data_IF_810762386718
#
_entry.id   IF_810762386718
#
_cell.length_a   1.000
_cell.length_b   1.000
_cell.length_c   1.000
_cell.angle_alpha   90.00
_cell.angle_beta   90.00
_cell.angle_gamma   90.00
#
_symmetry.space_group_name_H-M   'P 1'
#
loop_
_entity.id
_entity.type
_entity.pdbx_description
1 polymer ?
#
# COMPACT_ATOMS: atom_id res chain seq x y z
N UNK A 1 89.58 10.79 -17.67
CA UNK A 1 87.93 10.62 -18.23
C UNK A 1 87.44 11.65 -17.86
N UNK A 2 87.77 12.56 -16.87
CA UNK A 2 86.75 13.77 -16.82
C UNK A 2 87.16 14.57 -17.94
N UNK A 3 88.05 15.29 -17.98
CA UNK A 3 88.61 16.40 -19.30
C UNK A 3 87.91 15.83 -20.68
N UNK A 4 87.87 14.83 -21.47
CA UNK A 4 87.16 14.34 -22.36
C UNK A 4 85.49 14.38 -22.41
N UNK A 5 85.17 14.00 -21.35
CA UNK A 5 83.97 14.42 -21.27
C UNK A 5 83.02 16.35 -20.99
N UNK A 6 84.42 17.32 -20.89
CA UNK A 6 84.17 18.80 -20.60
C UNK A 6 84.68 18.86 -22.65
N UNK A 7 85.40 18.35 -22.84
CA UNK A 7 85.63 19.29 -24.33
C UNK A 7 84.50 18.54 -25.36
N UNK A 8 83.77 17.61 -24.84
CA UNK A 8 82.45 16.84 -25.40
C UNK A 8 81.42 17.64 -25.18
N UNK A 9 81.25 17.78 -24.26
CA UNK A 9 80.00 19.43 -23.69
C UNK A 9 80.63 20.21 -24.53
N UNK A 10 81.48 20.89 -24.39
CA UNK A 10 81.54 21.93 -25.56
C UNK A 10 81.75 22.12 -27.00
N UNK A 11 81.62 20.94 -27.49
CA UNK A 11 80.93 21.13 -28.93
C UNK A 11 79.55 21.34 -28.94
N UNK A 12 79.75 22.40 -30.46
CA UNK A 12 77.86 22.67 -30.49
C UNK A 12 77.13 21.50 -30.70
N UNK A 13 77.46 19.88 -31.21
CA UNK A 13 76.47 18.92 -31.40
C UNK A 13 76.37 18.71 -30.02
N UNK A 14 76.94 18.57 -29.30
CA UNK A 14 76.46 17.45 -27.88
C UNK A 14 75.47 18.48 -27.27
N UNK A 15 76.07 19.68 -27.27
CA UNK A 15 74.91 20.82 -26.52
C UNK A 15 73.17 20.69 -27.13
N UNK A 16 73.37 20.30 -27.95
CA UNK A 16 72.04 20.43 -28.79
C UNK A 16 71.90 19.27 -28.96
N UNK A 17 72.43 17.98 -28.69
CA UNK A 17 71.59 16.42 -28.20
C UNK A 17 71.28 16.62 -26.41
N UNK A 18 72.19 17.20 -25.92
CA UNK A 18 72.22 16.79 -24.11
C UNK A 18 70.84 17.73 -24.17
N UNK A 19 70.42 18.90 -25.00
CA UNK A 19 69.51 19.55 -24.63
C UNK A 19 67.88 19.52 -24.99
N UNK A 20 68.48 18.53 -26.82
CA UNK A 20 66.81 17.48 -27.40
C UNK A 20 66.56 16.44 -26.09
N UNK A 21 67.93 16.00 -25.61
CA UNK A 21 67.60 14.77 -24.35
C UNK A 21 66.41 15.06 -23.77
N UNK A 22 67.13 16.58 -22.76
CA UNK A 22 66.61 16.99 -21.73
C UNK A 22 64.79 17.73 -22.10
N UNK A 23 64.80 18.05 -23.08
CA UNK A 23 63.10 18.62 -23.43
C UNK A 23 62.20 17.33 -23.78
N UNK A 24 62.50 16.32 -24.28
CA UNK A 24 61.98 15.10 -24.17
C UNK A 24 61.88 14.25 -22.65
N UNK A 25 62.87 14.08 -22.07
CA UNK A 25 62.78 14.04 -20.77
C UNK A 25 61.64 14.67 -19.88
N UNK A 26 61.39 16.13 -20.20
CA UNK A 26 60.59 16.91 -19.55
C UNK A 26 59.35 16.79 -20.34
N UNK A 27 59.15 16.41 -21.62
CA UNK A 27 57.79 16.31 -21.79
C UNK A 27 56.90 14.94 -21.68
N UNK A 28 57.89 14.17 -21.43
CA UNK A 28 57.32 12.21 -20.89
C UNK A 28 56.96 12.71 -19.24
N UNK A 29 58.23 13.38 -18.74
CA UNK A 29 57.23 13.39 -17.37
C UNK A 29 56.46 14.79 -16.84
N UNK A 30 55.92 15.76 -17.95
CA UNK A 30 54.74 16.32 -17.79
C UNK A 30 53.48 15.80 -18.44
N UNK A 31 53.34 14.67 -19.32
CA UNK A 31 52.49 13.83 -19.78
C UNK A 31 52.32 12.04 -18.67
N UNK A 32 53.38 12.65 -18.27
CA UNK A 32 53.34 10.64 -17.00
C UNK A 32 52.13 11.80 -15.93
N UNK A 33 52.84 13.09 -15.55
CA UNK A 33 52.07 13.32 -14.44
C UNK A 33 50.45 13.72 -14.93
N UNK A 34 50.45 14.12 -16.15
CA UNK A 34 48.96 14.92 -16.51
C UNK A 34 47.84 13.36 -16.25
N UNK A 35 48.61 12.02 -16.85
CA UNK A 35 48.15 10.90 -17.08
C UNK A 35 47.59 10.61 -15.46
N UNK A 36 49.00 10.82 -14.53
CA UNK A 36 48.37 10.47 -12.75
C UNK A 36 47.35 11.55 -12.44
N UNK A 37 47.49 12.63 -13.20
CA UNK A 37 45.76 13.29 -12.60
C UNK A 37 44.60 12.86 -12.78
N UNK A 38 44.42 12.42 -14.65
CA UNK A 38 43.56 12.17 -14.86
C UNK A 38 42.89 10.78 -14.08
N UNK A 39 43.88 9.83 -13.77
CA UNK A 39 43.86 8.37 -13.56
C UNK A 39 42.87 8.62 -11.71
N UNK A 40 43.54 9.64 -10.98
CA UNK A 40 43.29 10.09 -9.43
C UNK A 40 41.77 10.45 -9.78
N UNK A 41 41.44 11.61 -10.72
CA UNK A 41 40.12 11.83 -10.81
C UNK A 41 39.06 10.90 -11.21
N UNK A 42 39.53 9.69 -11.72
CA UNK A 42 39.05 8.99 -12.63
C UNK A 42 38.31 8.02 -11.10
N UNK A 43 39.46 7.65 -10.43
CA UNK A 43 39.20 6.79 -8.99
C UNK A 43 38.55 7.67 -8.52
N UNK A 44 38.30 8.59 -7.96
CA UNK A 44 37.82 9.61 -7.58
C UNK A 44 35.79 9.73 -7.75
N UNK A 45 35.68 9.69 -8.99
CA UNK A 45 34.75 9.40 -10.02
C UNK A 45 34.07 8.06 -9.49
N UNK A 46 34.51 7.20 -9.62
CA UNK A 46 34.69 5.30 -9.55
C UNK A 46 33.96 5.10 -7.84
N UNK A 47 34.72 6.10 -6.93
CA UNK A 47 34.27 5.92 -5.49
C UNK A 47 33.05 6.32 -5.25
N UNK A 48 32.69 7.49 -5.82
CA UNK A 48 31.08 8.60 -5.67
C UNK A 48 30.24 7.61 -6.73
N UNK A 49 30.44 6.87 -7.85
CA UNK A 49 29.61 5.55 -8.16
C UNK A 49 29.62 4.81 -7.82
N UNK A 50 30.34 4.00 -6.62
CA UNK A 50 29.93 3.06 -5.94
C UNK A 50 29.36 3.47 -4.62
N UNK A 51 29.07 3.98 -4.14
CA UNK A 51 28.50 5.14 -3.20
C UNK A 51 26.97 4.54 -3.12
N UNK A 52 27.11 5.85 -4.72
CA UNK A 52 25.48 6.29 -4.87
C UNK A 52 24.96 4.32 -5.31
N UNK A 53 25.57 3.83 -5.83
CA UNK A 53 25.07 2.58 -6.11
C UNK A 53 24.71 1.55 -4.74
N UNK A 54 25.90 1.78 -3.79
CA UNK A 54 25.24 0.89 -2.54
C UNK A 54 24.16 1.80 -1.53
N UNK A 55 23.83 3.15 -1.72
CA UNK A 55 22.90 4.12 -1.39
C UNK A 55 21.30 3.04 -2.25
N UNK A 56 21.59 3.27 -3.53
CA UNK A 56 20.64 2.81 -4.08
C UNK A 56 20.29 1.39 -4.02
N UNK A 57 21.42 0.20 -3.87
CA UNK A 57 20.73 -1.04 -3.00
C UNK A 57 20.17 -1.09 -1.98
N UNK A 58 20.45 0.07 -1.02
CA UNK A 58 19.83 0.20 0.55
C UNK A 58 18.58 0.80 0.27
N UNK A 59 18.48 1.63 -0.70
CA UNK A 59 17.09 2.09 -1.11
C UNK A 59 15.92 1.05 -1.42
N UNK A 60 16.77 0.26 -2.33
CA UNK A 60 15.82 -0.67 -3.08
C UNK A 60 15.06 -2.00 -2.34
N UNK A 61 16.32 -2.26 -1.41
CA UNK A 61 15.97 -3.30 -0.06
C UNK A 61 14.59 -2.41 0.87
N UNK A 62 15.04 -1.78 1.34
CA UNK A 62 13.84 -0.90 2.04
C UNK A 62 13.03 -0.49 1.34
N UNK A 63 12.95 -0.27 0.07
CA UNK A 63 11.53 -0.31 -0.69
C UNK A 63 10.47 -1.22 -0.86
N UNK A 64 11.74 -2.52 -1.18
CA UNK A 64 10.92 -4.02 -1.09
C UNK A 64 10.36 -4.89 0.16
N UNK A 65 11.16 -3.92 1.14
CA UNK A 65 10.44 -4.42 2.62
C UNK A 65 9.03 -3.48 2.80
N UNK A 66 8.83 -2.19 2.50
CA UNK A 66 7.86 -1.24 2.42
C UNK A 66 6.57 -2.51 1.87
N UNK A 67 7.26 -2.56 0.13
CA UNK A 67 5.99 -3.25 -0.38
C UNK A 67 5.41 -4.52 -0.07
N UNK A 68 6.39 -5.25 0.99
CA UNK A 68 5.90 -6.28 1.64
C UNK A 68 5.21 -6.38 2.99
N UNK A 69 5.80 -5.11 3.70
CA UNK A 69 4.79 -4.50 4.51
C UNK A 69 2.69 -3.90 3.96
N UNK A 70 3.51 -3.74 2.65
CA UNK A 70 1.89 -3.21 2.30
C UNK A 70 1.10 -4.26 1.75
N UNK A 71 1.50 -4.91 1.16
CA UNK A 71 1.16 -6.71 0.75
C UNK A 71 0.12 -7.30 1.73
N UNK A 72 1.04 -7.22 3.03
CA UNK A 72 0.64 -7.94 4.32
C UNK A 72 -0.87 -7.15 4.64
N UNK A 73 -0.29 -5.91 4.79
CA UNK A 73 -1.50 -4.67 5.07
C UNK A 73 -2.90 -4.59 4.08
N UNK A 74 -2.91 -4.70 3.10
CA UNK A 74 -3.35 -5.18 2.14
C UNK A 74 -4.50 -6.33 2.31
N UNK A 75 -4.06 -7.48 2.15
CA UNK A 75 -4.40 -8.99 2.86
C UNK A 75 -4.86 -9.05 4.00
N UNK A 76 -4.28 -8.34 4.92
CA UNK A 76 -5.50 -8.07 6.35
C UNK A 76 -6.49 -7.11 6.00
N UNK A 77 -6.69 -6.34 5.38
CA UNK A 77 -7.63 -5.05 5.07
C UNK A 77 -8.80 -6.39 4.23
N UNK A 78 -8.43 -6.85 3.51
CA UNK A 78 -9.38 -7.33 2.60
C UNK A 78 -9.76 -8.78 3.14
N UNK A 79 -9.29 -9.27 3.99
CA UNK A 79 -9.90 -10.22 5.24
C UNK A 79 -10.92 -9.59 6.06
N UNK A 80 -10.51 -8.25 6.63
CA UNK A 80 -11.48 -7.88 7.19
C UNK A 80 -12.25 -7.39 6.51
N UNK A 81 -12.23 -6.94 5.41
CA UNK A 81 -13.75 -6.62 4.34
C UNK A 81 -14.63 -7.61 4.66
N UNK A 82 -13.85 -9.05 4.10
CA UNK A 82 -14.75 -9.83 3.77
C UNK A 82 -15.40 -10.58 5.08
N UNK A 83 -15.01 -10.07 6.74
CA UNK A 83 -15.59 -10.76 7.76
C UNK A 83 -16.93 -9.56 7.53
N UNK A 84 -16.31 -8.20 7.84
CA UNK A 84 -17.32 -6.78 7.77
C UNK A 84 -18.67 -7.12 6.50
N UNK A 85 -18.19 -7.43 5.19
CA UNK A 85 -19.08 -7.75 4.15
C UNK A 85 -20.37 -8.88 4.49
N UNK A 86 -19.82 -10.25 5.43
CA UNK A 86 -20.31 -11.47 5.83
C UNK A 86 -21.38 -10.76 7.26
N UNK A 87 -20.78 -10.53 7.86
CA UNK A 87 -21.15 -9.64 9.46
C UNK A 87 -22.69 -8.43 8.96
N UNK A 88 -22.66 -7.82 7.98
CA UNK A 88 -23.57 -7.07 7.12
C UNK A 88 -24.67 -7.76 6.83
N UNK A 89 -24.12 -8.57 6.34
CA UNK A 89 -25.49 -9.23 5.54
C UNK A 89 -26.02 -10.18 6.60
N UNK A 90 -25.67 -9.93 7.31
CA UNK A 90 -26.44 -11.35 8.89
C UNK A 90 -26.95 -10.31 9.54
N UNK A 91 -26.68 -8.71 9.50
CA UNK A 91 -27.22 -7.97 10.39
C UNK A 91 -28.63 -7.36 9.57
N UNK A 92 -27.99 -7.21 8.08
CA UNK A 92 -29.62 -7.25 7.69
C UNK A 92 -30.56 -8.78 7.44
N UNK A 93 -30.04 -9.38 7.32
CA UNK A 93 -30.86 -10.45 7.71
C UNK A 93 -31.62 -10.58 9.07
N UNK A 94 -31.25 -10.25 9.98
CA UNK A 94 -31.73 -10.31 11.58
C UNK A 94 -32.59 -9.32 11.92
N UNK A 95 -31.98 -7.98 10.92
CA UNK A 95 -32.92 -6.62 10.82
C UNK A 95 -34.45 -6.51 10.21
N UNK A 96 -34.20 -7.70 9.13
CA UNK A 96 -34.92 -7.96 8.62
C UNK A 96 -36.72 -8.91 9.33
N UNK A 97 -35.79 -9.41 9.96
CA UNK A 97 -36.65 -11.07 11.03
C UNK A 97 -37.09 -9.89 12.02
N UNK A 98 -36.45 -9.07 12.66
CA UNK A 98 -36.92 -8.20 13.86
C UNK A 98 -37.69 -6.89 13.52
N UNK A 99 -37.82 -6.40 12.05
CA UNK A 99 -39.16 -6.10 11.66
C UNK A 99 -39.98 -6.80 11.34
N UNK A 100 -39.94 -7.81 10.90
CA UNK A 100 -41.55 -8.71 10.42
C UNK A 100 -41.96 -9.66 12.23
N UNK A 101 -40.44 -9.59 13.31
CA UNK A 101 -41.16 -10.34 14.63
C UNK A 101 -42.08 -9.22 14.95
N UNK A 102 -41.47 -7.46 15.12
CA UNK A 102 -42.28 -6.24 15.61
C UNK A 102 -43.58 -5.91 14.74
N UNK A 103 -43.72 -6.13 13.61
CA UNK A 103 -44.75 -5.90 12.75
C UNK A 103 -46.05 -7.07 13.16
N UNK A 104 -45.89 -8.37 13.32
CA UNK A 104 -46.24 -9.26 13.29
C UNK A 104 -46.77 -9.31 14.88
N UNK A 105 -46.29 -8.71 15.69
CA UNK A 105 -46.72 -9.10 17.25
C UNK A 105 -47.02 -7.34 17.50
N UNK A 106 -47.18 -6.49 16.78
CA UNK A 106 -48.10 -5.13 16.63
C UNK A 106 -49.34 -5.58 15.93
N UNK A 107 -49.70 -6.17 14.77
CA UNK A 107 -50.69 -6.75 14.05
C UNK A 107 -51.43 -7.32 15.08
N UNK A 108 -50.88 -8.61 15.91
CA UNK A 108 -51.72 -9.22 17.16
C UNK A 108 -52.21 -8.74 18.43
N UNK A 109 -51.32 -7.65 18.50
CA UNK A 109 -52.25 -7.18 19.89
C UNK A 109 -52.91 -6.28 18.99
N UNK A 110 -52.95 -5.18 18.46
CA UNK A 110 -54.31 -4.83 17.65
C UNK A 110 -55.60 -5.40 17.41
N UNK A 111 -55.34 -6.81 16.60
CA UNK A 111 -56.16 -7.68 16.60
C UNK A 111 -57.05 -8.01 18.01
N UNK A 112 -56.38 -8.37 19.14
CA UNK A 112 -56.63 -8.43 20.11
C UNK A 112 -57.74 -7.28 20.67
N UNK A 113 -56.88 -6.02 20.55
CA UNK A 113 -57.68 -4.96 21.25
C UNK A 113 -59.01 -4.65 20.68
N UNK A 114 -59.06 -5.05 19.05
CA UNK A 114 -60.38 -4.62 18.23
C UNK A 114 -61.14 -5.83 19.18
N UNK A 115 -61.12 -7.17 18.58
CA UNK A 115 -61.62 -8.29 19.62
C UNK A 115 -62.64 -8.24 20.30
N UNK A 116 -61.81 -7.51 21.54
CA UNK A 116 -61.86 -7.35 22.78
C UNK A 116 -63.22 -6.19 22.78
N UNK A 117 -63.04 -5.36 21.82
CA UNK A 117 -63.97 -4.02 21.56
C UNK A 117 -65.18 -4.67 21.07
N UNK A 118 -65.27 -5.73 20.70
CA UNK A 118 -66.36 -6.60 19.81
C UNK A 118 -66.38 -6.65 18.30
N UNK A 119 -65.53 -6.19 17.75
CA UNK A 119 -65.04 -5.87 16.35
C UNK A 119 -65.30 -7.53 15.89
N UNK A 120 -65.68 -7.55 14.39
CA UNK A 120 -66.11 -8.85 13.68
C UNK A 120 -64.64 -9.56 12.84
N UNK A 121 -64.43 -10.25 12.67
CA UNK A 121 -63.54 -11.22 12.43
C UNK A 121 -62.96 -10.48 10.40
N UNK A 122 -64.29 -9.87 10.41
CA UNK A 122 -64.05 -9.39 8.94
C UNK A 122 -63.47 -7.86 9.16
N UNK A 123 -63.86 -7.01 9.98
CA UNK A 123 -63.54 -5.94 10.44
C UNK A 123 -61.84 -6.16 11.21
N UNK A 124 -61.38 -7.50 11.92
CA UNK A 124 -59.97 -7.02 12.57
C UNK A 124 -59.18 -7.59 11.19
N UNK A 125 -59.40 -8.31 10.10
CA UNK A 125 -58.92 -8.70 9.01
C UNK A 125 -58.45 -7.65 8.31
N UNK A 126 -59.38 -6.92 8.11
CA UNK A 126 -59.13 -5.28 7.21
C UNK A 126 -58.81 -4.20 7.81
N UNK A 127 -58.48 -4.67 9.60
CA UNK A 127 -57.71 -3.20 10.26
C UNK A 127 -56.23 -3.52 10.30
N UNK A 128 -55.79 -4.78 10.47
CA UNK A 128 -54.72 -6.03 10.48
C UNK A 128 -54.21 -6.11 9.88
N UNK A 129 -54.40 -6.84 8.65
CA UNK A 129 -54.29 -7.26 7.66
C UNK A 129 -53.95 -8.93 7.90
N UNK A 130 -54.46 -9.42 9.23
CA UNK A 130 -53.89 -10.62 9.62
C UNK A 130 -55.23 -11.67 8.86
N UNK A 131 -54.63 -12.97 8.69
CA UNK A 131 -55.75 -13.69 8.10
C UNK A 131 -57.08 -14.05 8.16
N UNK A 132 -57.74 -14.24 7.49
CA UNK A 132 -59.72 -14.84 8.07
C UNK A 132 -59.56 -15.77 8.97
N UNK A 133 -58.71 -16.76 8.91
CA UNK A 133 -58.62 -17.85 10.03
C UNK A 133 -57.93 -17.35 11.64
N UNK A 134 -57.08 -16.52 11.43
CA UNK A 134 -56.62 -16.11 12.61
C UNK A 134 -57.37 -14.87 12.83
N UNK A 135 -57.81 -14.24 12.25
CA UNK A 135 -58.78 -13.05 13.00
C UNK A 135 -60.15 -13.80 13.83
N UNK A 136 -60.77 -14.91 12.73
CA UNK A 136 -61.79 -15.67 13.79
C UNK A 136 -61.65 -16.39 14.54
N UNK A 137 -59.97 -17.25 14.88
CA UNK A 137 -59.56 -17.52 15.87
C UNK A 137 -59.66 -16.42 17.24
N UNK A 138 -59.10 -15.16 17.05
CA UNK A 138 -58.50 -14.23 17.78
C UNK A 138 -59.90 -13.78 18.78
N UNK A 139 -61.35 -13.26 17.47
CA UNK A 139 -62.75 -12.96 17.89
C UNK A 139 -63.28 -14.19 18.97
N UNK A 140 -62.72 -15.47 18.79
CA UNK A 140 -63.32 -16.54 19.49
C UNK A 140 -62.86 -16.61 21.21
N UNK A 141 -61.55 -16.79 21.34
CA UNK A 141 -60.76 -16.36 21.91
C UNK A 141 -60.80 -15.31 23.36
N UNK A 142 -60.83 -13.70 22.45
CA UNK A 142 -60.40 -12.92 23.24
C UNK A 142 -61.65 -12.14 23.11
N UNK A 143 -62.85 -12.35 21.85
CA UNK A 143 -63.90 -11.59 21.64
C UNK A 143 -64.86 -11.19 23.24
N UNK A 144 -65.12 -10.43 23.32
CA UNK A 144 -66.41 -10.12 24.49
C UNK A 144 -67.29 -10.65 23.71
N UNK A 145 -68.02 -11.49 25.09
CA UNK A 145 -69.50 -12.14 24.83
C UNK A 145 -70.44 -12.06 24.46
N UNK A 146 -71.06 -12.01 23.33
CA UNK A 146 -72.26 -10.87 22.96
C UNK A 146 -73.48 -11.34 24.19
N UNK A 147 -73.58 -10.14 24.93
CA UNK A 147 -74.99 -10.04 25.52
C UNK A 147 -75.60 -9.59 24.73
#
# INVERSE_FOLDING_TARGET
>A
MIANLTEFLHNPVAQTIVGAALVLIFMTALVFAALLGRQRRSLEQLQGISSSLSHLQESFVRTNLNLESVANKLQNLESQYAEFSENYELSKVELARLAEAMGGESQLTKAIDLARGGASSEEITLATGLGEEEASAIVKFHGSPKR
#
